data_IF_721839714687
#
_entry.id   IF_721839714687
#
_cell.length_a   1.000
_cell.length_b   1.000
_cell.length_c   1.000
_cell.angle_alpha   90.00
_cell.angle_beta   90.00
_cell.angle_gamma   90.00
#
_symmetry.space_group_name_H-M   'P 1'
#
loop_
_entity.id
_entity.type
_entity.pdbx_description
1 polymer ?
#
# COMPACT_ATOMS: atom_id res chain seq x y z
N UNK A 1 29.87 2.69 -18.42
CA UNK A 1 29.43 3.92 -17.82
C UNK A 1 27.82 3.34 -17.87
N UNK A 2 27.28 2.34 -17.30
CA UNK A 2 25.38 2.52 -17.21
C UNK A 2 24.79 3.36 -16.20
N UNK A 3 24.15 4.41 -16.17
CA UNK A 3 23.53 5.32 -16.07
C UNK A 3 22.15 4.83 -15.63
N UNK A 4 21.81 3.42 -15.36
CA UNK A 4 20.09 3.17 -14.43
C UNK A 4 20.23 2.50 -13.52
N UNK A 5 21.39 2.70 -12.41
CA UNK A 5 21.05 1.77 -11.64
C UNK A 5 20.60 2.94 -10.50
N UNK A 6 20.03 4.20 -10.45
CA UNK A 6 20.36 5.22 -9.31
C UNK A 6 18.87 6.01 -9.39
N UNK A 7 17.73 5.44 -9.98
CA UNK A 7 16.75 6.01 -10.33
C UNK A 7 15.17 6.37 -9.46
N UNK A 8 15.54 5.71 -8.20
CA UNK A 8 14.69 5.73 -7.26
C UNK A 8 14.58 5.65 -5.85
N UNK A 9 15.80 5.84 -5.22
CA UNK A 9 16.29 5.62 -3.88
C UNK A 9 17.27 6.93 -3.62
N UNK A 10 17.08 8.25 -3.67
CA UNK A 10 17.63 9.36 -3.63
C UNK A 10 18.21 9.33 -2.02
N UNK A 11 19.81 9.94 -2.14
CA UNK A 11 20.47 9.84 -0.72
C UNK A 11 19.37 10.98 0.05
N UNK A 12 18.21 10.34 0.87
CA UNK A 12 17.38 11.31 1.54
C UNK A 12 16.35 10.98 1.99
N UNK A 13 15.91 9.54 2.32
CA UNK A 13 15.09 9.12 2.97
C UNK A 13 15.18 9.71 4.25
N UNK A 14 14.51 10.18 5.05
CA UNK A 14 14.52 10.74 6.65
C UNK A 14 14.29 9.90 7.51
N UNK A 15 14.59 9.78 8.76
CA UNK A 15 14.24 8.28 9.76
C UNK A 15 13.30 8.18 9.65
N UNK A 16 12.20 8.73 9.25
CA UNK A 16 10.91 8.67 9.40
C UNK A 16 10.38 8.01 8.06
N UNK A 17 10.87 8.90 6.71
CA UNK A 17 10.07 7.98 5.63
C UNK A 17 10.74 6.28 5.61
N UNK A 18 12.23 6.02 6.28
CA UNK A 18 12.61 4.64 6.47
C UNK A 18 12.15 4.01 7.16
N UNK A 19 11.38 4.42 8.38
CA UNK A 19 10.34 3.73 9.53
C UNK A 19 8.76 3.37 8.69
N UNK A 20 8.24 4.30 7.74
CA UNK A 20 7.44 4.16 7.31
C UNK A 20 7.40 3.38 6.10
N UNK A 21 8.28 3.20 5.34
CA UNK A 21 8.56 2.10 4.54
C UNK A 21 8.98 0.52 5.09
N UNK A 22 9.53 0.58 6.14
CA UNK A 22 9.54 -0.79 7.23
C UNK A 22 8.27 -0.84 7.42
N UNK A 23 7.39 -0.28 8.60
CA UNK A 23 5.98 -0.68 8.74
C UNK A 23 4.83 -0.96 7.56
N UNK A 24 5.25 -0.40 5.91
CA UNK A 24 4.25 -0.98 4.98
C UNK A 24 4.53 -2.28 4.44
N UNK A 25 5.70 -2.45 4.77
CA UNK A 25 6.77 -3.92 3.95
C UNK A 25 6.09 -4.80 5.14
N UNK A 26 5.99 -4.67 6.53
CA UNK A 26 5.65 -5.37 7.29
C UNK A 26 4.13 -5.60 6.99
N UNK A 27 3.55 -4.40 7.10
CA UNK A 27 1.88 -4.95 6.77
C UNK A 27 1.45 -5.52 5.95
N UNK A 28 1.97 -5.25 4.31
CA UNK A 28 1.99 -5.99 2.99
C UNK A 28 2.30 -7.75 3.66
N UNK A 29 3.12 -7.85 4.35
CA UNK A 29 3.94 -9.10 4.53
C UNK A 29 2.49 -9.99 5.38
N UNK A 30 1.97 -9.22 6.53
CA UNK A 30 0.94 -9.48 6.71
C UNK A 30 -0.71 -9.73 6.33
N UNK A 31 -0.59 -9.15 5.21
CA UNK A 31 -1.76 -9.34 4.25
C UNK A 31 -1.66 -10.68 3.82
N UNK A 32 -0.75 -11.00 2.73
CA UNK A 32 -0.65 -12.17 2.24
C UNK A 32 -0.23 -13.19 3.55
N UNK A 33 -0.71 -13.57 4.70
CA UNK A 33 -0.66 -14.23 5.71
C UNK A 33 -1.41 -14.85 5.29
N UNK A 34 -1.68 -16.25 5.42
CA UNK A 34 -2.77 -17.50 5.45
C UNK A 34 -3.93 -17.48 6.73
N UNK A 35 -3.20 -16.79 7.56
CA UNK A 35 -4.38 -16.61 8.90
C UNK A 35 -5.13 -15.29 8.53
N UNK A 36 -6.21 -15.52 9.35
CA UNK A 36 -7.50 -14.35 8.38
C UNK A 36 -7.47 -14.12 9.40
N UNK A 37 -7.17 -13.85 10.94
CA UNK A 37 -7.25 -12.34 11.68
C UNK A 37 -6.01 -11.74 11.88
N UNK A 38 -4.44 -12.07 11.07
CA UNK A 38 -3.29 -11.97 10.89
C UNK A 38 -3.65 -10.47 9.91
N UNK A 39 -4.36 -11.49 8.41
CA UNK A 39 -4.66 -10.29 7.05
C UNK A 39 -5.69 -9.66 7.74
N UNK A 40 -6.97 -10.04 8.28
CA UNK A 40 -8.01 -8.56 8.72
C UNK A 40 -7.27 -7.55 9.60
N UNK A 41 -6.13 -8.24 10.30
CA UNK A 41 -5.41 -7.13 10.95
C UNK A 41 -4.62 -6.04 10.28
N UNK A 42 -4.13 -6.47 9.36
CA UNK A 42 -3.33 -5.95 8.75
C UNK A 42 -3.62 -4.92 7.51
N UNK A 43 -5.24 -5.51 7.03
CA UNK A 43 -6.00 -4.53 5.89
C UNK A 43 -6.34 -3.08 6.80
N UNK A 44 -6.44 -3.21 8.22
CA UNK A 44 -7.25 -2.31 9.01
C UNK A 44 -5.65 -1.20 9.10
N UNK A 45 -4.44 -2.26 9.59
CA UNK A 45 -3.30 -0.85 9.78
C UNK A 45 -3.01 -0.24 8.38
N UNK A 46 -2.61 -0.76 7.24
CA UNK A 46 -2.83 -0.24 5.13
C UNK A 46 -3.43 1.27 5.60
N UNK A 47 -4.79 1.15 5.76
CA UNK A 47 -5.70 2.14 5.73
C UNK A 47 -5.01 3.73 6.57
N UNK A 48 -4.17 3.01 7.71
CA UNK A 48 -3.84 3.79 8.19
C UNK A 48 -2.52 4.71 7.88
N UNK A 49 -2.00 3.90 6.52
CA UNK A 49 -0.62 4.01 6.24
C UNK A 49 -0.86 4.79 5.18
N UNK A 50 -2.34 4.65 4.33
CA UNK A 50 -2.93 5.72 3.32
C UNK A 50 -3.02 7.45 3.14
N UNK A 51 -2.39 8.07 4.48
CA UNK A 51 -2.38 9.80 4.57
C UNK A 51 -1.63 9.88 3.29
N UNK A 52 -1.01 9.41 2.70
CA UNK A 52 -0.51 10.13 1.08
C UNK A 52 -1.76 10.21 0.22
N UNK A 53 -1.73 11.25 0.65
CA UNK A 53 -3.17 11.60 -0.58
C UNK A 53 -3.87 10.89 -1.66
N UNK A 54 -4.48 9.79 -0.93
CA UNK A 54 -5.10 9.18 -1.06
C UNK A 54 -7.22 9.56 -1.39
N UNK A 55 -7.01 10.16 -2.54
CA UNK A 55 -8.56 10.75 -2.91
C UNK A 55 -8.74 9.02 -4.10
N UNK A 56 -9.67 8.43 -3.41
CA UNK A 56 -9.85 7.09 -4.20
C UNK A 56 -11.55 7.46 -4.46
N UNK A 57 -12.04 8.07 -5.58
CA UNK A 57 -12.91 8.05 -6.19
C UNK A 57 -12.65 7.27 -7.41
N UNK A 58 -13.27 6.08 -7.36
CA UNK A 58 -13.52 5.18 -8.64
C UNK A 58 -13.73 3.59 -8.47
N UNK A 59 -13.55 3.35 -7.50
CA UNK A 59 -13.83 1.22 -7.45
C UNK A 59 -15.40 1.08 -7.14
N UNK A 60 -15.96 2.12 -7.17
CA UNK A 60 -17.72 1.67 -6.67
C UNK A 60 -18.55 1.51 -7.91
N UNK A 61 -18.23 2.27 -8.99
CA UNK A 61 -19.23 2.68 -10.07
C UNK A 61 -19.15 1.54 -11.29
N UNK A 62 -18.30 0.94 -11.27
CA UNK A 62 -18.06 -0.38 -12.24
C UNK A 62 -18.86 -1.57 -12.36
N UNK A 63 -19.38 -1.99 -10.80
CA UNK A 63 -19.97 -3.00 -10.62
C UNK A 63 -21.57 -2.51 -10.40
N UNK A 64 -22.00 -1.50 -10.76
CA UNK A 64 -23.59 -1.76 -10.99
C UNK A 64 -24.17 -2.14 -12.43
N UNK A 65 -23.30 -1.88 -13.45
CA UNK A 65 -23.76 -2.03 -14.89
C UNK A 65 -23.86 -3.42 -15.66
N UNK A 66 -23.52 -4.89 -14.22
CA UNK A 66 -23.76 -6.29 -14.96
C UNK A 66 -24.70 -6.99 -14.29
N UNK A 67 -25.96 -6.70 -13.40
CA UNK A 67 -26.91 -6.99 -13.16
C UNK A 67 -28.17 -6.36 -13.96
N UNK A 68 -28.82 -6.91 -14.62
CA UNK A 68 -30.76 -7.41 -15.14
C UNK A 68 -31.04 -6.61 -15.96
N UNK A 69 -31.32 -6.73 -17.38
CA UNK A 69 -32.01 -5.78 -17.88
C UNK A 69 -32.74 -6.92 -19.18
#
# INVERSE_FOLDING_TARGET
>A
MSAAENARAGPGAGPVQQGLKEALMETLTAILSPVQEVRTAAEEQIKVLEVTEGEWPAVSDHYQSRGVG
#
